data_IF_387464110038
#
_entry.id   IF_387464110038
#
_cell.length_a   1.000
_cell.length_b   1.000
_cell.length_c   1.000
_cell.angle_alpha   90.00
_cell.angle_beta   90.00
_cell.angle_gamma   90.00
#
_symmetry.space_group_name_H-M   'P 1'
#
loop_
_entity.id
_entity.type
_entity.pdbx_description
1 polymer ?
#
# COMPACT_ATOMS: atom_id res chain seq x y z
N UNK A 1 -7.04 13.19 20.20
CA UNK A 1 -6.61 13.70 18.91
C UNK A 1 -6.97 12.91 17.62
N UNK A 2 -7.29 13.87 16.40
CA UNK A 2 -7.84 12.81 15.33
C UNK A 2 -6.95 13.15 14.57
N UNK A 3 -6.83 12.39 13.88
CA UNK A 3 -5.16 12.11 13.05
C UNK A 3 -5.99 12.43 11.50
N UNK A 4 -5.28 13.54 10.77
CA UNK A 4 -5.91 14.25 9.73
C UNK A 4 -4.85 13.83 7.95
N UNK A 5 -5.67 12.68 7.66
CA UNK A 5 -4.16 12.15 6.57
C UNK A 5 -5.21 12.46 5.08
N UNK A 6 -4.30 13.28 4.96
CA UNK A 6 -4.52 13.92 3.46
C UNK A 6 -3.94 13.19 2.35
N UNK A 7 -3.53 12.19 2.48
CA UNK A 7 -3.37 11.20 1.34
C UNK A 7 -2.60 10.12 1.78
N UNK A 8 -2.76 8.88 1.07
CA UNK A 8 -2.25 7.74 1.05
C UNK A 8 -1.30 7.32 -0.29
N UNK A 9 -0.15 6.66 -0.59
CA UNK A 9 0.06 6.44 -1.38
C UNK A 9 0.64 5.28 -1.86
N UNK A 10 0.59 4.10 -2.36
CA UNK A 10 1.25 2.91 -2.17
C UNK A 10 2.20 2.64 -3.28
N UNK A 11 3.64 2.51 -2.92
CA UNK A 11 4.43 1.85 -3.32
C UNK A 11 4.47 0.54 -3.55
N UNK A 12 4.78 -0.36 -5.13
CA UNK A 12 5.00 -1.99 -5.31
C UNK A 12 6.24 -1.67 -4.65
N UNK A 13 6.71 -2.66 -3.96
CA UNK A 13 7.95 -3.05 -3.41
C UNK A 13 7.98 -4.79 -4.06
N UNK A 14 8.61 -5.04 -5.32
CA UNK A 14 9.14 -6.32 -5.88
C UNK A 14 10.12 -6.84 -5.29
N UNK A 15 9.89 -8.24 -3.85
CA UNK A 15 10.91 -9.11 -4.06
C UNK A 15 11.54 -10.11 -5.54
N UNK A 16 12.95 -9.39 -6.02
CA UNK A 16 13.19 -10.30 -6.69
C UNK A 16 13.63 -11.92 -6.54
N UNK A 17 14.61 -11.58 -5.33
CA UNK A 17 15.08 -12.82 -4.80
C UNK A 17 15.28 -12.87 -3.02
N UNK A 18 15.71 -13.59 -2.43
CA UNK A 18 15.67 -13.58 -0.86
C UNK A 18 16.46 -12.24 -0.53
N UNK A 19 17.77 -11.86 -1.18
CA UNK A 19 18.38 -10.53 -0.50
C UNK A 19 17.60 -9.46 -1.59
N UNK A 20 17.21 -8.92 -2.58
CA UNK A 20 16.95 -8.31 -3.26
C UNK A 20 15.37 -7.57 -3.36
N UNK A 21 15.23 -6.57 -3.20
CA UNK A 21 13.96 -5.93 -3.07
C UNK A 21 14.22 -5.01 -4.75
N UNK A 22 13.17 -4.78 -5.26
CA UNK A 22 12.80 -3.37 -6.27
C UNK A 22 11.66 -2.53 -5.98
N UNK A 23 12.07 -1.59 -5.92
CA UNK A 23 10.79 -0.19 -5.53
C UNK A 23 10.65 0.88 -6.89
N UNK A 24 9.47 0.27 -7.35
CA UNK A 24 8.45 0.80 -8.46
C UNK A 24 7.89 1.93 -8.19
N UNK A 25 8.53 3.38 -8.14
CA UNK A 25 7.90 4.51 -8.40
C UNK A 25 7.00 5.01 -9.47
N UNK A 26 5.31 5.00 -9.14
CA UNK A 26 4.78 5.43 -9.85
C UNK A 26 4.29 6.66 -10.00
N UNK A 27 3.76 7.39 -11.15
CA UNK A 27 3.40 8.23 -11.10
C UNK A 27 1.77 8.36 -10.81
N UNK A 28 0.97 6.97 -11.02
CA UNK A 28 -0.43 6.84 -10.92
C UNK A 28 -0.47 5.65 -9.57
N UNK A 29 -1.43 5.58 -9.35
CA UNK A 29 -2.15 4.44 -8.22
C UNK A 29 -1.93 2.83 -9.12
N UNK A 30 -1.70 2.27 -8.61
CA UNK A 30 -1.56 0.46 -8.69
C UNK A 30 -2.69 0.18 -8.81
N UNK A 31 -3.61 -0.75 -9.39
CA UNK A 31 -4.51 -1.36 -8.96
C UNK A 31 -4.48 -2.30 -7.85
N UNK A 32 -5.85 -2.13 -6.97
CA UNK A 32 -5.40 -3.04 -5.92
C UNK A 32 -5.11 -4.34 -5.72
N UNK A 33 -4.57 -5.04 -4.99
CA UNK A 33 -4.55 -6.40 -4.69
C UNK A 33 -5.08 -7.30 -3.58
N UNK A 34 -5.73 -8.01 -4.26
CA UNK A 34 -6.76 -8.51 -3.10
C UNK A 34 -5.90 -8.40 -1.45
N UNK A 35 -5.00 -8.64 -1.18
CA UNK A 35 -4.00 -8.55 -0.06
C UNK A 35 -4.24 -7.23 0.35
N UNK A 36 -4.07 -6.03 -0.38
CA UNK A 36 -4.48 -4.45 -0.03
C UNK A 36 -5.62 -4.35 0.41
N UNK A 37 -6.56 -4.78 -0.37
CA UNK A 37 -8.14 -4.55 -0.35
C UNK A 37 -8.63 -5.35 1.37
N UNK A 38 -7.82 -6.02 1.41
CA UNK A 38 -8.59 -6.91 2.79
C UNK A 38 -7.72 -6.07 3.77
N UNK A 39 -6.36 -5.45 3.89
CA UNK A 39 -6.10 -4.54 4.74
C UNK A 39 -6.98 -3.15 5.12
N UNK A 40 -7.31 -2.60 3.69
CA UNK A 40 -7.97 -1.97 3.57
C UNK A 40 -8.94 -1.32 4.61
N UNK A 41 -9.76 -2.77 4.39
CA UNK A 41 -11.20 -3.25 4.52
C UNK A 41 -10.86 -3.32 6.35
N UNK A 42 -9.96 -3.81 6.92
CA UNK A 42 -9.20 -4.15 8.60
C UNK A 42 -9.44 -2.73 9.00
N UNK A 43 -7.93 -1.82 8.15
CA UNK A 43 -7.79 -0.66 8.68
C UNK A 43 -10.02 0.29 9.03
N UNK A 44 -10.05 0.47 8.02
CA UNK A 44 -11.66 0.56 8.18
C UNK A 44 -12.55 0.49 8.96
N UNK A 45 -12.35 -0.73 9.55
CA UNK A 45 -13.22 -1.31 10.61
C UNK A 45 -12.58 -1.46 12.01
N UNK A 46 -11.89 -0.93 12.18
CA UNK A 46 -10.99 0.04 13.17
C UNK A 46 -11.14 1.55 13.59
N UNK A 47 -11.26 1.96 12.32
CA UNK A 47 -11.70 4.11 13.02
C UNK A 47 -13.27 4.04 13.16
#
# INVERSE_FOLDING_TARGET
>A
MSLDINQIALHQLIKRDEQNLELVLRDSLLEPTTTVVEMVAELHRGL
#
